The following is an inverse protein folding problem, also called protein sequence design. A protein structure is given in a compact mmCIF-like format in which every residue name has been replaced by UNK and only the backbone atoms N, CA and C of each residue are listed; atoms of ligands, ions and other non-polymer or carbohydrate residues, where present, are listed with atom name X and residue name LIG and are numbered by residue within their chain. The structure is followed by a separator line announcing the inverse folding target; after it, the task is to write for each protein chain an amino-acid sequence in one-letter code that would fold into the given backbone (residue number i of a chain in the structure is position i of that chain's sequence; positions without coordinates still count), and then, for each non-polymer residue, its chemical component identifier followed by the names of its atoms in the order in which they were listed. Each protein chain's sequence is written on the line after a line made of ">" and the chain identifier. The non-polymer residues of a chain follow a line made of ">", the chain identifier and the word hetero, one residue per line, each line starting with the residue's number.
data_IF_207255852456
#
_entry.id   IF_207255852456
#
_cell.length_a   1.000
_cell.length_b   1.000
_cell.length_c   1.000
_cell.angle_alpha   90.00
_cell.angle_beta   90.00
_cell.angle_gamma   90.00
#
_symmetry.space_group_name_H-M   'P 1'
#
loop_
_entity.id
_entity.type
_entity.pdbx_description
1 polymer ?
#
# COMPACT_ATOMS: atom_id res chain seq x y z
N UNK A 1 17.87 -14.30 -9.29
CA UNK A 1 18.52 -12.64 -8.93
C UNK A 1 17.13 -11.64 -8.69
N UNK A 2 16.14 -12.11 -9.97
CA UNK A 2 14.59 -10.81 -10.07
C UNK A 2 13.81 -11.36 -8.87
N UNK A 3 13.90 -12.49 -8.40
CA UNK A 3 13.54 -12.45 -6.96
C UNK A 3 13.87 -11.74 -5.64
N UNK A 4 15.20 -11.81 -5.50
CA UNK A 4 15.50 -11.05 -4.68
C UNK A 4 15.64 -9.08 -4.53
N UNK A 5 15.84 -9.22 -5.85
CA UNK A 5 15.58 -7.40 -6.10
C UNK A 5 14.10 -7.07 -6.02
N UNK A 6 13.09 -7.77 -6.00
CA UNK A 6 11.86 -7.23 -6.59
C UNK A 6 11.08 -7.54 -4.77
N UNK A 7 11.89 -7.95 -3.96
CA UNK A 7 11.07 -8.56 -2.77
C UNK A 7 11.85 -7.80 -1.84
N UNK A 8 13.29 -6.99 -2.15
CA UNK A 8 14.55 -6.19 -1.59
C UNK A 8 13.66 -4.72 -1.89
N UNK A 9 13.29 -4.11 -3.50
CA UNK A 9 12.28 -3.00 -3.67
C UNK A 9 11.19 -3.32 -2.63
N UNK A 10 10.19 -4.04 -2.82
CA UNK A 10 9.12 -4.45 -1.85
C UNK A 10 9.17 -3.78 -0.70
N UNK A 11 10.07 -4.56 0.25
CA UNK A 11 10.65 -4.47 1.55
C UNK A 11 10.86 -3.20 1.78
N UNK A 12 11.85 -2.37 1.11
CA UNK A 12 12.36 -0.90 1.32
C UNK A 12 10.97 -0.25 0.93
N UNK A 13 10.23 -0.26 0.06
CA UNK A 13 8.76 0.55 0.26
C UNK A 13 8.14 0.20 1.09
N UNK A 14 7.46 -0.48 1.65
CA UNK A 14 6.49 -1.47 2.53
C UNK A 14 7.11 -0.42 3.95
N UNK A 15 8.37 -0.94 4.29
CA UNK A 15 8.88 -0.02 5.58
C UNK A 15 8.97 1.91 5.24
N UNK A 16 9.76 2.57 4.34
CA UNK A 16 9.99 3.71 4.28
C UNK A 16 8.83 4.55 4.06
N UNK A 17 7.86 3.82 2.87
CA UNK A 17 7.24 4.92 2.30
C UNK A 17 5.87 4.67 3.45
N UNK A 18 5.69 5.77 4.37
CA UNK A 18 4.72 5.68 5.23
C UNK A 18 3.15 5.21 4.68
N UNK A 19 2.23 4.86 5.21
CA UNK A 19 0.62 4.47 4.79
C UNK A 19 0.08 5.81 5.40
N UNK A 20 -0.37 6.49 4.10
CA UNK A 20 -0.65 8.05 4.33
C UNK A 20 -1.95 7.81 3.46
N UNK A 21 -3.38 8.65 4.05
CA UNK A 21 -4.16 9.41 2.39
C UNK A 21 -4.26 10.58 1.93
N UNK A 22 -2.94 11.31 1.23
CA UNK A 22 -2.63 12.10 0.63
C UNK A 22 -3.55 12.39 0.18
N UNK A 23 -3.07 13.65 -1.27
CA UNK A 23 -3.09 13.78 -2.61
C UNK A 23 -2.78 12.68 -3.45
N UNK A 24 -3.89 11.64 -4.46
CA UNK A 24 -3.16 10.78 -5.32
C UNK A 24 -2.31 11.28 -6.49
N UNK A 25 -0.66 12.04 -6.35
CA UNK A 25 0.13 12.06 -6.98
C UNK A 25 1.10 11.13 -8.04
N UNK A 26 1.86 11.39 -8.43
CA UNK A 26 2.78 11.03 -8.79
C UNK A 26 4.10 9.84 -7.94
N UNK A 27 4.72 9.08 -8.64
CA UNK A 27 5.73 8.51 -7.69
C UNK A 27 7.12 9.62 -7.10
N UNK A 28 7.47 10.76 -8.01
CA UNK A 28 8.36 11.30 -7.43
C UNK A 28 7.88 11.90 -6.13
N UNK A 29 6.55 12.26 -6.00
CA UNK A 29 5.87 13.22 -5.15
C UNK A 29 5.68 11.81 -4.12
N UNK A 30 5.39 10.75 -4.17
CA UNK A 30 5.29 9.63 -3.35
C UNK A 30 6.90 9.41 -2.70
N UNK A 31 7.77 9.37 -3.12
CA UNK A 31 8.93 9.48 -2.60
C UNK A 31 9.63 10.63 -2.02
N UNK A 32 9.47 11.80 -2.47
CA UNK A 32 9.82 13.21 -2.06
C UNK A 32 8.74 13.07 -0.85
N UNK A 33 8.10 13.06 -0.31
CA UNK A 33 6.89 12.79 0.67
C UNK A 33 6.95 11.99 2.11
N UNK A 34 8.12 10.63 1.51
CA UNK A 34 7.78 9.01 2.21
C UNK A 34 6.40 8.51 2.39
N UNK A 35 5.40 9.17 1.62
CA UNK A 35 4.13 8.59 1.92
C UNK A 35 3.50 8.39 1.18
N UNK A 36 2.11 7.57 1.40
CA UNK A 36 1.01 7.30 0.05
C UNK A 36 0.45 6.23 0.56
N UNK A 37 -0.59 5.82 -0.28
CA UNK A 37 -1.61 4.67 -0.03
C UNK A 37 -1.23 3.94 -1.03
N UNK A 38 -2.21 2.51 -0.59
CA UNK A 38 -2.33 1.70 -1.36
C UNK A 38 -1.27 1.87 -3.13
N UNK A 39 -2.65 2.25 -3.86
CA UNK A 39 -2.17 3.08 -5.30
C UNK A 39 -0.96 3.63 -5.67
N UNK A 40 -0.44 4.79 -4.68
CA UNK A 40 0.77 5.28 -5.13
C UNK A 40 2.05 4.64 -4.30
N UNK A 41 1.68 3.79 -3.28
CA UNK A 41 2.84 2.65 -3.18
C UNK A 41 3.01 1.54 -4.40
N UNK A 42 1.73 1.13 -4.71
CA UNK A 42 1.99 -0.08 -6.11
C UNK A 42 2.62 0.87 -7.35
N UNK A 43 2.10 2.21 -7.46
CA UNK A 43 2.79 2.37 -8.35
C UNK A 43 4.46 3.12 -8.50
N UNK A 44 4.96 3.60 -7.09
CA UNK A 44 6.52 3.23 -7.15
C UNK A 44 6.79 1.89 -7.14
N UNK A 45 6.60 1.11 -6.46
CA UNK A 45 6.99 -0.34 -6.46
C UNK A 45 6.93 -0.86 -7.64
N UNK A 46 5.83 -0.56 -8.68
CA UNK A 46 6.02 -1.05 -10.41
C UNK A 46 7.11 -0.06 -10.99
N UNK A 47 7.40 1.09 -10.69
CA UNK A 47 7.99 2.45 -11.41
C UNK A 47 9.37 1.46 -10.70
N UNK A 48 10.03 1.48 -9.49
CA UNK A 48 11.13 0.73 -9.00
C UNK A 48 11.64 -0.68 -10.09
N UNK A 49 10.72 -1.76 -10.03
CA UNK A 49 10.69 -3.05 -10.51
C UNK A 49 10.83 -2.47 -11.86
N UNK A 50 10.39 -2.16 -12.95
CA UNK A 50 10.03 -1.67 -14.33
C UNK A 50 11.59 -1.01 -14.36
N UNK A 51 12.32 -0.23 -13.69
CA UNK A 51 13.49 0.44 -13.84
C UNK A 51 14.90 -0.76 -13.99
N UNK A 52 13.94 -1.78 -13.16
CA UNK A 52 15.23 -2.90 -13.12
C UNK A 52 14.83 -4.23 -14.12
N UNK A 53 13.97 -3.63 -15.15
CA UNK A 53 13.78 -4.53 -16.44
C UNK A 53 12.59 -5.34 -15.72
N UNK A 54 11.71 -5.76 -14.86
CA UNK A 54 11.11 -6.42 -14.47
C UNK A 54 9.70 -5.91 -14.92
N UNK A 55 9.09 -6.99 -15.61
CA UNK A 55 7.78 -6.91 -15.96
C UNK A 55 7.18 -6.74 -14.80
N UNK A 56 6.09 -5.39 -14.77
CA UNK A 56 4.97 -5.98 -13.71
C UNK A 56 3.32 -5.38 -14.71
N UNK A 57 2.37 -5.75 -13.87
CA UNK A 57 1.02 -5.50 -13.86
C UNK A 57 0.23 -4.90 -12.57
N UNK A 58 -0.34 -3.74 -12.33
CA UNK A 58 -1.41 -3.25 -11.29
C UNK A 58 -2.15 -4.31 -11.21
N UNK A 59 -2.59 -4.75 -10.16
CA UNK A 59 -3.83 -5.57 -9.64
C UNK A 59 -4.58 -5.15 -8.89
N UNK A 60 -6.10 -5.00 -8.78
CA UNK A 60 -6.60 -4.47 -7.55
C UNK A 60 -7.79 -5.17 -7.44
N UNK A 61 -8.79 -5.45 -6.25
CA UNK A 61 -9.64 -5.29 -5.75
C UNK A 61 -10.49 -4.83 -4.63
N UNK A 62 -12.14 -5.14 -4.82
CA UNK A 62 -12.96 -4.36 -3.64
C UNK A 62 -12.46 -5.68 -2.75
N UNK A 63 -11.73 -4.74 -1.64
CA UNK A 63 -11.96 -5.46 0.26
C UNK A 63 -13.34 -5.01 0.31
N UNK A 64 -13.47 -6.11 1.26
CA UNK A 64 -14.71 -6.35 2.04
C UNK A 64 -14.78 -5.37 2.79
N UNK A 65 -16.07 -5.06 3.69
CA UNK A 65 -16.42 -4.07 4.57
C UNK A 65 -14.69 -4.07 5.94
N UNK A 66 -14.14 -3.99 5.89
CA UNK A 66 -13.14 -4.17 7.18
C UNK A 66 -12.74 -2.84 7.78
N UNK A 67 -12.36 -3.15 9.25
CA UNK A 67 -11.81 -2.28 10.15
C UNK A 67 -11.62 -0.94 10.28
N UNK A 68 -11.26 0.06 8.79
CA UNK A 68 -10.75 1.02 8.52
C UNK A 68 -11.26 1.70 7.68
N UNK A 69 -13.01 1.68 7.26
CA UNK A 69 -14.23 2.74 6.96
C UNK A 69 -15.64 2.08 6.35
N UNK A 70 -16.09 2.89 5.88
CA UNK A 70 -17.61 2.91 5.62
C UNK A 70 -17.95 2.61 4.24
N UNK A 71 -17.31 2.21 3.24
CA UNK A 71 -17.12 2.04 1.84
C UNK A 71 -16.22 0.98 1.36
N UNK A 72 -16.87 0.35 0.44
CA UNK A 72 -16.11 -0.65 -0.57
C UNK A 72 -14.26 0.28 -0.77
N UNK A 73 -13.24 0.21 -0.45
CA UNK A 73 -12.13 0.37 -0.39
C UNK A 73 -11.46 -0.30 -1.77
N UNK A 74 -11.54 0.18 -2.91
CA UNK A 74 -10.36 -0.41 -4.16
C UNK A 74 -9.15 -0.14 -3.46
N UNK A 75 -8.79 -2.08 -3.62
CA UNK A 75 -6.92 -1.87 -2.93
C UNK A 75 -6.32 -2.11 -3.98
N UNK A 76 -4.95 -1.75 -4.14
CA UNK A 76 -4.02 -1.74 -5.51
C UNK A 76 -2.73 -2.58 -5.18
N UNK A 77 -2.13 -3.22 -5.48
CA UNK A 77 -1.04 -3.82 -5.34
C UNK A 77 -0.39 -4.11 -6.84
N UNK A 78 1.03 -4.57 -7.00
CA UNK A 78 1.86 -4.97 -7.71
C UNK A 78 1.71 -6.72 -8.15
N UNK A 79 1.86 -6.94 -9.07
CA UNK A 79 2.47 -7.79 -9.70
C UNK A 79 3.52 -8.31 -10.11
N UNK A 80 4.38 -8.87 -10.37
CA UNK A 80 5.29 -8.75 -10.61
C UNK A 80 5.95 -10.23 -11.38
N UNK A 81 6.91 -10.02 -12.86
CA UNK A 81 7.12 -11.05 -13.67
C UNK A 81 8.55 -11.47 -13.17
N UNK A 82 8.63 -12.58 -12.39
CA UNK A 82 9.93 -13.31 -11.45
C UNK A 82 9.92 -14.33 -12.20
N UNK A 83 11.12 -15.29 -12.99
CA UNK A 83 11.47 -16.03 -13.03
C UNK A 83 10.47 -16.68 -13.77
N UNK A 84 9.68 -15.90 -14.70
CA UNK A 84 8.45 -16.54 -15.88
C UNK A 84 7.35 -16.36 -14.93
N UNK A 85 7.25 -15.97 -13.31
CA UNK A 85 5.90 -16.16 -12.73
C UNK A 85 5.32 -15.01 -12.54
N UNK A 86 4.46 -14.77 -12.23
CA UNK A 86 3.70 -13.27 -11.52
C UNK A 86 4.18 -13.89 -9.74
N UNK A 87 4.85 -13.11 -9.23
CA UNK A 87 4.79 -12.97 -7.57
C UNK A 87 4.21 -11.54 -7.37
N UNK A 88 3.22 -11.90 -6.17
CA UNK A 88 2.40 -10.72 -5.63
C UNK A 88 2.82 -10.10 -4.72
N UNK A 89 3.04 -8.80 -4.75
CA UNK A 89 3.45 -7.82 -3.95
C UNK A 89 2.80 -6.52 -3.48
N UNK A 90 2.70 -6.40 -2.49
CA UNK A 90 1.36 -5.80 -1.60
C UNK A 90 2.59 -4.89 -0.55
N UNK A 91 2.96 -3.52 -1.04
CA UNK A 91 3.76 -2.84 -0.05
C UNK A 91 2.84 -2.07 0.44
N UNK A 92 1.38 -2.28 0.72
CA UNK A 92 0.53 -1.76 1.79
C UNK A 92 0.77 -1.57 3.15
N UNK A 93 0.76 -2.45 3.73
CA UNK A 93 0.82 -2.48 5.50
C UNK A 93 2.84 -1.82 5.64
N UNK A 94 2.60 -0.66 5.86
CA UNK A 94 3.83 -0.65 6.93
C UNK A 94 3.55 -1.05 8.22
N UNK A 95 5.24 -1.16 8.91
CA UNK A 95 5.47 -2.20 10.10
C UNK A 95 4.41 -1.59 11.03
N UNK A 96 3.93 -0.18 11.14
CA UNK A 96 3.16 0.84 12.26
C UNK A 96 1.98 0.48 11.67
N UNK A 97 1.39 -0.13 10.75
CA UNK A 97 -0.36 -0.44 10.65
C UNK A 97 -0.68 -1.65 10.49
N UNK A 98 0.48 -2.64 10.54
CA UNK A 98 0.24 -4.27 10.50
C UNK A 98 -0.43 -5.00 11.16
N UNK A 99 -0.97 -4.62 12.80
CA UNK A 99 -1.58 -5.17 13.34
C UNK A 99 -2.85 -4.48 13.21
N UNK A 100 -3.25 -3.47 12.61
CA UNK A 100 -4.38 -3.44 11.92
C UNK A 100 -5.56 -3.61 11.12
N UNK A 101 -4.51 -3.44 9.92
CA UNK A 101 -4.99 -4.05 8.63
C UNK A 101 -4.14 -5.80 7.83
N UNK A 102 -3.47 -6.01 8.92
CA UNK A 102 -2.95 -7.83 8.82
C UNK A 102 -1.43 -7.24 7.96
N UNK A 103 -1.22 -7.96 8.12
CA UNK A 103 0.67 -7.90 7.37
C UNK A 103 0.82 -8.85 5.95
N UNK A 104 1.82 -7.99 4.79
CA UNK A 104 1.61 -8.37 3.78
C UNK A 104 2.86 -9.30 3.63
N UNK A 105 3.11 -10.44 2.95
CA UNK A 105 4.62 -11.27 2.47
C UNK A 105 4.42 -11.19 1.02
N UNK A 106 5.63 -11.23 0.74
CA UNK A 106 5.56 -11.80 -0.95
C UNK A 106 4.63 -12.92 -1.09
N UNK A 107 4.34 -12.90 -2.12
CA UNK A 107 2.91 -13.65 -2.46
C UNK A 107 1.40 -13.91 -2.29
N UNK A 108 1.57 -12.79 -1.39
CA UNK A 108 0.33 -12.64 -0.41
C UNK A 108 -0.53 -11.31 -0.32
N UNK A 109 -1.52 -10.73 -0.70
CA UNK A 109 -2.14 -10.10 -0.01
C UNK A 109 -2.72 -9.55 1.12
N UNK A 110 -3.42 -8.56 1.49
CA UNK A 110 -4.62 -7.99 2.21
C UNK A 110 -5.74 -8.92 1.97
N UNK A 111 -6.32 -9.81 2.97
CA UNK A 111 -7.77 -10.18 2.76
C UNK A 111 -8.31 -10.88 1.62
N UNK A 112 -9.36 -11.43 1.48
CA UNK A 112 -9.80 -12.11 0.13
C UNK A 112 -10.71 -11.14 -0.84
N UNK A 113 -10.20 -10.70 -1.70
CA UNK A 113 -10.76 -9.66 -2.45
C UNK A 113 -11.51 -10.47 -3.65
N UNK A 114 -13.17 -9.75 -3.47
CA UNK A 114 -13.93 -10.09 -4.51
C UNK A 114 -13.18 -8.80 -5.83
N UNK A 115 -13.48 -9.48 -7.26
CA UNK A 115 -13.80 -8.47 -8.67
C UNK A 115 -12.59 -8.17 -8.56
N UNK A 116 -11.05 -9.31 -8.62
CA UNK A 116 -9.94 -9.22 -9.28
C UNK A 116 -9.80 -8.52 -10.27
N UNK A 117 -8.81 -7.12 -11.15
CA UNK A 117 -8.84 -6.87 -11.99
C UNK A 117 -7.73 -6.43 -11.82
N UNK A 118 -7.22 -6.75 -13.28
CA UNK A 118 -5.45 -6.44 -13.42
C UNK A 118 -5.49 -5.23 -15.30
N UNK A 119 -4.41 -4.53 -14.78
CA UNK A 119 -3.98 -3.32 -16.21
C UNK A 119 -2.81 -3.34 -15.67
N UNK A 120 -1.93 -2.70 -17.33
CA UNK A 120 -1.08 -2.06 -17.27
C UNK A 120 -0.52 -0.93 -16.61
N UNK A 121 -1.42 -0.13 -16.34
CA UNK A 121 -1.54 0.77 -16.00
C UNK A 121 -3.05 1.43 -14.93
N UNK A 122 -2.78 1.68 -13.35
CA UNK A 122 -3.82 1.69 -12.67
C UNK A 122 -4.61 3.00 -13.92
N UNK A 123 -6.17 3.23 -14.04
CA UNK A 123 -7.22 3.44 -14.61
C UNK A 123 -7.33 4.90 -13.67
N UNK A 124 -7.23 6.10 -15.04
CA UNK A 124 -7.15 7.46 -14.32
C UNK A 124 -8.26 8.12 -13.61
N UNK A 125 -9.25 7.12 -13.75
CA UNK A 125 -11.08 7.34 -13.19
C UNK A 125 -10.66 7.43 -11.72
N UNK A 126 -9.70 6.62 -11.02
CA UNK A 126 -9.58 6.22 -10.08
C UNK A 126 -8.57 7.17 -9.19
N UNK A 127 -7.77 7.67 -9.80
CA UNK A 127 -7.23 9.07 -9.27
C UNK A 127 -8.05 10.05 -9.54
N UNK A 128 -8.67 10.36 -10.10
CA UNK A 128 -9.88 11.45 -10.12
C UNK A 128 -10.80 11.43 -9.25
N UNK A 129 -11.46 10.21 -9.36
CA UNK A 129 -12.36 9.72 -7.87
C UNK A 129 -11.87 10.17 -6.94
N UNK A 130 -10.57 9.47 -6.35
CA UNK A 130 -9.81 9.73 -5.26
C UNK A 130 -9.36 10.78 -4.53
N UNK A 131 -9.10 12.15 -5.53
CA UNK A 131 -9.10 13.64 -5.55
C UNK A 131 -10.36 14.15 -5.12
N UNK A 132 -11.32 13.91 -5.54
CA UNK A 132 -12.43 14.60 -5.26
C UNK A 132 -12.70 15.25 -4.02
N UNK A 133 -13.15 16.37 -3.60
CA UNK A 133 -13.57 17.44 -2.28
C UNK A 133 -13.91 16.12 -1.60
N UNK A 134 -15.30 15.64 -1.81
CA UNK A 134 -15.86 14.79 -0.22
C UNK A 134 -15.01 13.43 0.20
N UNK A 135 -14.26 12.82 -0.97
CA UNK A 135 -12.97 11.82 -0.66
C UNK A 135 -12.25 12.69 0.19
N UNK A 136 -11.71 13.57 -0.07
CA UNK A 136 -10.50 14.19 0.63
C UNK A 136 -11.03 14.76 2.15
N UNK A 137 -12.23 14.78 2.28
CA UNK A 137 -12.70 15.02 3.91
C UNK A 137 -12.61 13.63 4.38
N UNK A 138 -12.91 12.62 3.68
CA UNK A 138 -12.61 11.39 4.75
C UNK A 138 -11.55 10.82 4.68
N UNK A 139 -10.55 11.26 3.53
CA UNK A 139 -9.16 10.99 4.02
C UNK A 139 -8.84 11.66 5.06
N UNK A 140 -8.90 12.99 5.21
CA UNK A 140 -7.99 13.44 7.07
C UNK A 140 -8.56 12.50 8.13
N UNK A 141 -10.04 12.54 7.83
CA UNK A 141 -10.72 11.90 9.00
C UNK A 141 -9.60 10.61 9.51
N UNK A 142 -9.61 9.71 8.23
CA UNK A 142 -8.68 8.63 8.09
C UNK A 142 -7.20 8.65 8.68
N UNK A 143 -6.63 10.18 8.12
CA UNK A 143 -5.18 10.12 8.51
C UNK A 143 -5.38 10.23 9.96
N UNK A 144 -6.33 10.86 10.77
CA UNK A 144 -6.35 11.13 12.53
C UNK A 144 -6.68 9.89 12.94
N UNK A 145 -7.16 9.12 12.11
CA UNK A 145 -7.41 7.65 13.16
C UNK A 145 -5.88 6.88 12.66
N UNK A 146 -5.80 6.51 11.70
CA UNK A 146 -3.74 6.29 11.67
C UNK A 146 -3.10 7.19 12.49
N UNK A 147 -3.24 8.21 12.86
CA UNK A 147 -2.08 9.02 13.88
C UNK A 147 -2.33 8.82 15.07
N UNK A 148 -3.82 8.39 15.38
CA UNK A 148 -4.03 7.91 16.81
C UNK A 148 -3.58 6.68 17.14
N UNK A 149 -4.01 5.60 16.15
CA UNK A 149 -3.26 4.37 16.37
C UNK A 149 -1.75 4.06 16.73
N UNK A 150 -0.88 4.88 15.72
CA UNK A 150 0.26 4.60 15.51
C UNK A 150 0.67 5.31 16.89
N UNK A 151 0.46 6.27 17.57
CA UNK A 151 0.54 6.64 18.54
C UNK A 151 0.10 5.62 19.96
N UNK A 152 -0.98 5.55 19.95
CA UNK A 152 -1.27 3.99 20.83
C UNK A 152 -0.36 2.78 20.76
N UNK A 153 0.14 2.46 19.37
CA UNK A 153 0.94 1.70 19.54
C UNK A 153 2.46 1.89 20.30
N UNK A 154 2.70 3.12 19.81
CA UNK A 154 3.62 3.17 20.66
C UNK A 154 4.17 3.27 21.84
N UNK A 155 2.83 4.11 22.72
CA UNK A 155 2.64 3.98 23.73
C UNK A 155 2.72 2.36 24.63
N UNK A 156 2.25 1.59 23.87
CA UNK A 156 2.05 0.11 24.68
C UNK A 156 3.80 -1.04 24.60
N UNK A 157 4.39 -0.16 23.14
CA UNK A 157 5.60 -0.62 23.13
C UNK A 157 6.40 -0.54 23.86
N UNK A 158 6.84 0.95 24.57
CA UNK A 158 7.07 1.65 25.69
C UNK A 158 6.68 1.32 26.67
N UNK A 159 6.04 0.70 26.92
CA UNK A 159 5.59 0.02 28.61
C UNK A 159 6.33 -1.55 28.66
N UNK A 160 6.05 -2.56 27.65
CA UNK A 160 6.29 -3.45 27.62
C UNK A 160 8.18 -3.33 27.44
N UNK A 161 8.97 -2.53 26.74
CA UNK A 161 10.14 -2.53 26.69
C UNK A 161 11.10 -2.17 28.11
N UNK A 162 10.12 -1.25 28.76
CA UNK A 162 10.38 -0.69 30.28
C UNK A 162 9.89 -2.10 31.59
N UNK A 163 9.62 -3.19 31.10
CA UNK A 163 9.51 -4.09 31.98
C UNK A 163 10.09 -5.71 32.19
N UNK A 164 10.84 -5.84 31.01
CA UNK A 164 12.06 -6.74 30.81
C UNK A 164 12.91 -6.39 30.45
#
# INVERSE_FOLDING_TARGET
>A
MQYEEAVSDYLWIKEHIKYYFPYWGDTTRTLAEMRGHCGMKAELLASSLKARGIETRYAGGKIPRSRAGPFYIIHFWVEAKVDGQWLTLDPTPDSGITDWLGDTKPGTHLETHEHITRWGEIPVKYKKLYNRLPVMLLRWIFNIKLAYHRKRRNHKNSLQSRQG
#
